data_IF_861788334401
#
_entry.id   IF_861788334401
#
_cell.length_a   1.000
_cell.length_b   1.000
_cell.length_c   1.000
_cell.angle_alpha   90.00
_cell.angle_beta   90.00
_cell.angle_gamma   90.00
#
_symmetry.space_group_name_H-M   'P 1'
#
loop_
_entity.id
_entity.type
_entity.pdbx_description
1 polymer ?
#
# COMPACT_ATOMS: atom_id res chain seq x y z
N UNK A 1 -6.40 -11.89 -13.31
CA UNK A 1 -6.02 -10.89 -11.85
C UNK A 1 -4.67 -11.02 -11.58
N UNK A 2 -3.49 -10.13 -11.74
CA UNK A 2 -1.99 -10.71 -11.29
C UNK A 2 -2.12 -10.52 -9.97
N UNK A 3 -1.33 -10.99 -9.43
CA UNK A 3 -0.71 -11.16 -7.93
C UNK A 3 0.52 -10.25 -7.77
N UNK A 4 -0.71 -8.92 -6.84
CA UNK A 4 -0.38 -7.79 -6.79
C UNK A 4 -0.60 -7.27 -5.52
N UNK A 5 0.35 -6.72 -4.48
CA UNK A 5 -0.23 -6.05 -3.18
C UNK A 5 -0.92 -4.04 -3.88
N UNK A 6 -1.83 -4.06 -4.24
CA UNK A 6 -2.37 -3.10 -4.92
C UNK A 6 -2.35 -1.88 -3.77
N UNK A 7 -2.32 -0.49 -4.38
CA UNK A 7 -2.88 0.85 -4.07
C UNK A 7 -3.94 0.76 -2.97
N UNK A 8 -4.78 0.64 -3.49
CA UNK A 8 -6.17 0.07 -2.73
C UNK A 8 -6.52 -0.94 -1.48
N UNK A 9 -5.46 -1.66 -1.78
CA UNK A 9 -5.26 -2.84 -0.86
C UNK A 9 -4.05 -2.09 0.44
N UNK A 10 -3.51 -1.53 0.21
CA UNK A 10 -2.68 -0.82 1.16
C UNK A 10 -3.23 0.14 2.24
N UNK A 11 -4.52 0.66 1.26
CA UNK A 11 -5.12 2.01 2.09
C UNK A 11 -6.15 1.04 2.79
N UNK A 12 -6.72 -0.09 2.60
CA UNK A 12 -7.54 -0.72 3.15
C UNK A 12 -6.69 -1.29 4.43
N UNK A 13 -5.38 -1.62 4.10
CA UNK A 13 -4.57 -1.85 5.60
C UNK A 13 -4.59 -0.90 6.42
N UNK A 14 -3.67 0.22 5.59
CA UNK A 14 -3.96 1.70 6.83
C UNK A 14 -5.13 1.54 7.42
N UNK A 15 -6.31 1.84 7.37
CA UNK A 15 -7.23 1.87 8.01
C UNK A 15 -7.54 0.86 8.81
N UNK A 16 -7.07 -0.46 9.00
CA UNK A 16 -7.23 -1.36 9.96
C UNK A 16 -6.21 -1.63 10.70
N UNK A 17 -4.69 -1.09 10.82
CA UNK A 17 -3.36 -1.14 11.03
C UNK A 17 -3.50 0.11 12.29
N UNK A 18 -4.04 1.29 11.47
CA UNK A 18 -4.36 2.54 11.86
C UNK A 18 -2.95 3.41 11.67
N UNK A 19 -3.01 4.79 10.99
CA UNK A 19 -2.11 5.60 10.43
C UNK A 19 -1.72 5.13 9.09
N UNK A 20 -0.51 6.39 8.45
CA UNK A 20 -0.29 5.88 7.46
C UNK A 20 1.31 4.83 7.53
N UNK A 21 0.92 3.93 6.73
CA UNK A 21 2.13 2.74 6.64
C UNK A 21 2.72 2.48 5.47
N UNK A 22 3.65 2.51 4.96
CA UNK A 22 4.44 2.01 4.55
C UNK A 22 4.79 0.16 4.37
N UNK A 23 4.77 -0.48 3.06
CA UNK A 23 4.61 -1.77 3.30
C UNK A 23 6.50 -2.00 2.04
N UNK A 24 7.10 -3.11 2.31
CA UNK A 24 8.04 -3.29 1.87
C UNK A 24 7.84 -4.68 1.92
N UNK A 25 8.68 -5.54 0.72
CA UNK A 25 8.28 -6.53 0.54
C UNK A 25 9.24 -7.67 1.56
N UNK A 26 9.00 -8.42 1.96
CA UNK A 26 9.93 -9.25 2.68
C UNK A 26 10.24 -10.48 2.10
N UNK A 27 9.51 -11.00 1.59
CA UNK A 27 9.06 -12.72 1.12
C UNK A 27 7.95 -12.77 0.19
N UNK A 28 8.34 -13.64 -1.28
CA UNK A 28 7.57 -13.69 -2.27
C UNK A 28 7.79 -15.37 -2.53
N UNK A 29 7.19 -16.32 -2.31
CA UNK A 29 7.18 -17.57 -2.69
C UNK A 29 7.81 -18.11 -4.07
N UNK A 30 7.05 -17.09 -4.89
CA UNK A 30 7.40 -17.29 -7.02
C UNK A 30 8.70 -17.06 -6.73
N UNK A 31 9.47 -16.08 -5.90
CA UNK A 31 11.06 -15.20 -5.89
C UNK A 31 11.70 -16.30 -5.12
N UNK A 32 11.61 -16.51 -4.04
CA UNK A 32 12.34 -16.82 -2.65
C UNK A 32 12.35 -18.57 -2.17
N UNK A 33 11.49 -19.08 -3.06
CA UNK A 33 11.26 -20.38 -3.04
C UNK A 33 10.15 -20.50 -1.55
N UNK A 34 8.69 -21.49 -2.04
CA UNK A 34 7.99 -21.56 -0.99
C UNK A 34 8.45 -22.35 0.32
N UNK A 35 9.42 -21.69 1.51
CA UNK A 35 9.24 -22.61 2.34
C UNK A 35 9.67 -22.22 3.86
N UNK A 36 9.85 -22.73 4.97
CA UNK A 36 9.84 -22.22 6.05
C UNK A 36 11.05 -21.32 6.55
N UNK A 37 12.30 -21.99 6.16
CA UNK A 37 13.40 -21.86 6.32
C UNK A 37 13.45 -20.15 5.21
N UNK A 38 13.05 -20.07 3.90
CA UNK A 38 13.23 -19.07 2.81
C UNK A 38 12.23 -17.84 4.22
N UNK A 39 11.05 -18.16 4.29
CA UNK A 39 9.74 -17.06 5.36
C UNK A 39 11.17 -16.56 6.22
N UNK A 40 11.77 -17.57 6.94
CA UNK A 40 12.27 -17.16 8.44
C UNK A 40 13.14 -16.10 8.17
N UNK A 41 14.18 -16.94 7.45
CA UNK A 41 15.43 -16.18 6.99
C UNK A 41 15.51 -14.90 6.07
N UNK A 42 13.63 -14.38 5.96
CA UNK A 42 13.84 -12.90 5.15
C UNK A 42 12.51 -12.06 6.37
N UNK A 43 12.02 -13.22 6.98
CA UNK A 43 10.87 -12.32 8.22
C UNK A 43 11.49 -12.45 9.40
N UNK A 44 11.95 -12.91 9.95
CA UNK A 44 12.34 -13.21 11.06
C UNK A 44 13.16 -11.68 11.81
N UNK A 45 12.46 -11.22 13.02
CA UNK A 45 13.00 -9.94 13.57
C UNK A 45 12.71 -8.69 13.02
N UNK A 46 11.93 -8.67 11.77
CA UNK A 46 12.25 -7.09 11.17
C UNK A 46 10.63 -6.31 11.35
N UNK A 47 9.98 -7.09 11.81
CA UNK A 47 8.96 -5.78 12.99
C UNK A 47 7.38 -6.60 12.42
N UNK A 48 6.42 -5.82 12.69
CA UNK A 48 5.18 -6.05 12.33
C UNK A 48 5.45 -6.49 10.85
N UNK A 49 4.14 -7.49 10.32
CA UNK A 49 4.30 -7.69 9.30
C UNK A 49 3.00 -8.26 8.60
N UNK A 50 2.26 -8.10 7.51
CA UNK A 50 1.11 -8.51 6.74
C UNK A 50 1.55 -9.66 5.81
N UNK A 51 0.82 -10.80 5.74
CA UNK A 51 0.79 -12.05 5.06
C UNK A 51 0.00 -11.66 4.54
N UNK A 52 -0.05 -12.57 2.36
CA UNK A 52 -0.87 -12.25 1.57
C UNK A 52 -0.98 -13.21 0.99
N UNK A 53 -1.93 -14.18 0.84
CA UNK A 53 -2.13 -15.42 -0.04
C UNK A 53 -3.08 -15.00 -1.08
N UNK A 54 -2.46 -15.35 -2.65
CA UNK A 54 -3.18 -15.06 -3.81
C UNK A 54 -3.98 -16.48 -4.24
N UNK A 55 -5.23 -16.77 -4.01
CA UNK A 55 -5.56 -18.31 -4.07
C UNK A 55 -6.31 -18.34 -5.77
N UNK A 56 -5.92 -19.55 -6.38
CA UNK A 56 -6.22 -19.58 -7.56
C UNK A 56 -7.32 -19.26 -8.01
N UNK A 57 -8.56 -19.12 -7.60
CA UNK A 57 -9.86 -18.73 -7.79
C UNK A 57 -10.19 -16.85 -7.96
N UNK A 58 -8.70 -15.92 -8.11
CA UNK A 58 -8.97 -14.88 -7.16
C UNK A 58 -9.26 -14.53 -6.06
N UNK A 59 -9.56 -15.33 -4.75
CA UNK A 59 -9.41 -14.82 -3.44
C UNK A 59 -8.11 -14.18 -3.15
N UNK A 60 -8.20 -13.19 -2.08
CA UNK A 60 -6.73 -12.53 -1.39
C UNK A 60 -7.60 -12.32 -0.11
N UNK A 61 -6.45 -13.10 0.95
CA UNK A 61 -6.55 -13.22 2.31
C UNK A 61 -5.39 -13.61 2.68
N UNK A 62 -5.62 -13.27 4.05
CA UNK A 62 -4.34 -13.30 5.24
C UNK A 62 -4.26 -12.86 6.40
N UNK A 63 -3.14 -12.36 6.88
CA UNK A 63 -3.15 -11.93 8.40
C UNK A 63 -2.42 -11.04 8.44
N UNK A 64 -2.35 -9.99 10.00
CA UNK A 64 -1.44 -9.26 9.88
C UNK A 64 -1.14 -9.63 11.30
N UNK A 65 0.08 -9.12 12.11
CA UNK A 65 0.68 -9.34 13.11
C UNK A 65 1.33 -8.20 13.66
N UNK A 66 1.02 -7.08 14.78
CA UNK A 66 1.98 -6.54 15.10
C UNK A 66 3.12 -6.49 15.82
N UNK A 67 3.71 -7.93 15.86
CA UNK A 67 4.95 -8.90 16.91
C UNK A 67 5.77 -9.07 15.48
N UNK A 68 7.01 -9.77 16.10
CA UNK A 68 8.37 -10.20 14.96
C UNK A 68 7.69 -11.27 15.20
N UNK A 69 8.30 -12.11 13.94
CA UNK A 69 8.03 -13.76 13.93
C UNK A 69 10.25 -13.78 14.18
N UNK A 70 10.04 -15.02 14.96
CA UNK A 70 11.32 -14.97 15.97
C UNK A 70 11.92 -16.82 15.79
N UNK A 71 11.03 -17.75 15.04
CA UNK A 71 11.26 -18.79 15.06
C UNK A 71 11.25 -19.59 16.80
N UNK A 72 10.39 -19.06 17.77
CA UNK A 72 10.63 -18.98 19.48
C UNK A 72 9.93 -20.56 19.53
N UNK A 73 9.36 -21.33 18.49
CA UNK A 73 9.21 -22.66 18.82
C UNK A 73 7.41 -22.71 19.49
N UNK A 74 6.66 -21.95 19.34
CA UNK A 74 5.09 -21.86 19.50
C UNK A 74 4.47 -21.22 19.30
N UNK A 75 3.29 -21.16 20.62
CA UNK A 75 2.19 -20.17 20.00
C UNK A 75 2.82 -18.61 21.44
N UNK A 76 2.04 -17.86 20.14
CA UNK A 76 2.48 -16.20 20.82
C UNK A 76 1.25 -15.28 20.96
N UNK A 77 1.11 -14.11 21.80
CA UNK A 77 -0.24 -13.58 22.16
C UNK A 77 0.63 -11.99 21.36
N UNK A 78 -0.46 -11.56 20.47
CA UNK A 78 -0.30 -10.32 19.57
C UNK A 78 -2.06 -9.63 19.46
N UNK A 79 -2.52 -9.40 20.53
CA UNK A 79 -3.87 -8.04 21.01
C UNK A 79 -4.37 -7.54 19.34
N UNK A 80 -3.39 -7.21 18.49
CA UNK A 80 -3.02 -6.55 17.37
C UNK A 80 -3.59 -7.49 16.79
N UNK A 81 -2.99 -8.75 16.47
CA UNK A 81 -3.46 -9.72 15.32
C UNK A 81 -4.77 -9.10 14.70
N UNK A 82 -4.67 -9.35 13.31
CA UNK A 82 -5.98 -10.02 12.48
C UNK A 82 -6.01 -10.85 11.26
N UNK A 83 -6.78 -11.56 11.40
CA UNK A 83 -7.26 -12.28 9.96
C UNK A 83 -7.91 -11.24 8.79
N UNK A 84 -7.64 -11.35 7.53
CA UNK A 84 -8.44 -10.55 6.73
C UNK A 84 -8.92 -11.37 5.29
N UNK A 85 -10.12 -10.60 4.32
CA UNK A 85 -10.45 -11.10 3.14
C UNK A 85 -10.32 -9.68 2.57
N UNK A 86 -9.60 -9.35 1.40
CA UNK A 86 -9.42 -8.67 0.28
C UNK A 86 -10.39 -8.27 -0.62
N UNK A 87 -10.23 -9.59 -1.26
CA UNK A 87 -11.16 -10.04 -2.44
C UNK A 87 -12.08 -11.59 -2.07
N UNK A 88 -12.64 -11.89 -2.60
CA UNK A 88 -13.88 -13.17 -2.82
C UNK A 88 -14.28 -12.95 -4.58
N UNK A 89 -13.29 -14.23 -5.57
CA UNK A 89 -13.46 -14.71 -6.62
C UNK A 89 -13.70 -13.23 -7.51
N UNK A 90 -12.07 -12.69 -7.38
CA UNK A 90 -12.00 -11.41 -7.65
C UNK A 90 -13.01 -9.80 -7.66
N UNK A 91 -14.11 -9.83 -6.75
CA UNK A 91 -14.74 -9.22 -5.93
C UNK A 91 -14.16 -8.22 -4.89
N UNK A 92 -13.53 -7.25 -5.21
CA UNK A 92 -13.07 -6.09 -3.15
C UNK A 92 -14.25 -6.16 -2.54
N UNK A 93 -14.27 -7.15 -1.79
CA UNK A 93 -14.99 -6.42 -0.68
C UNK A 93 -14.22 -7.55 1.00
N UNK A 94 -13.68 -5.97 1.40
CA UNK A 94 -12.72 -5.75 2.48
C UNK A 94 -13.12 -6.64 3.83
N UNK A 95 -12.75 -7.77 4.49
CA UNK A 95 -13.71 -8.02 5.56
C UNK A 95 -12.30 -7.57 6.57
N UNK A 96 -12.20 -7.73 8.14
CA UNK A 96 -11.49 -7.72 8.89
C UNK A 96 -12.14 -8.61 10.02
N UNK A 97 -11.16 -9.58 10.46
CA UNK A 97 -11.39 -10.74 11.50
C UNK A 97 -10.49 -10.82 12.59
N UNK A 98 -10.89 -9.55 13.50
CA UNK A 98 -9.96 -9.40 14.71
C UNK A 98 -9.43 -10.77 15.59
N UNK A 99 -8.37 -10.55 16.43
CA UNK A 99 -7.99 -11.48 17.39
C UNK A 99 -9.02 -11.15 18.65
N UNK A 100 -9.46 -12.70 18.69
CA UNK A 100 -11.54 -12.76 20.11
C UNK A 100 -10.53 -12.41 21.58
N UNK A 101 -9.24 -12.69 21.52
CA UNK A 101 -8.91 -12.95 22.79
C UNK A 101 -8.65 -14.34 23.26
N UNK A 102 -9.34 -14.73 22.61
CA UNK A 102 -9.45 -16.21 22.75
C UNK A 102 -7.89 -17.18 22.41
N UNK A 103 -7.58 -18.36 23.32
CA UNK A 103 -5.96 -19.30 22.25
C UNK A 103 -5.06 -18.33 22.31
N UNK A 104 -4.13 -18.45 21.26
CA UNK A 104 -2.87 -17.71 20.54
C UNK A 104 -3.01 -16.88 19.45
N UNK A 105 -2.81 -15.81 18.97
CA UNK A 105 -2.94 -15.18 17.92
C UNK A 105 -1.80 -15.72 16.61
N UNK A 106 -0.76 -16.11 17.30
CA UNK A 106 0.01 -16.37 16.32
C UNK A 106 0.91 -17.96 16.78
N UNK A 107 1.50 -18.36 15.61
CA UNK A 107 2.46 -19.65 15.93
C UNK A 107 3.63 -19.57 15.27
N UNK A 108 5.09 -19.61 15.60
CA UNK A 108 6.13 -19.15 15.23
C UNK A 108 7.11 -20.03 15.24
N UNK A 109 6.85 -21.76 14.98
CA UNK A 109 7.83 -22.44 15.00
C UNK A 109 8.48 -22.57 13.64
N UNK A 110 10.29 -23.00 13.75
CA UNK A 110 11.05 -22.97 12.53
C UNK A 110 11.12 -23.39 11.41
N UNK A 111 9.82 -24.74 11.59
CA UNK A 111 9.59 -25.72 10.33
C UNK A 111 7.73 -24.85 9.88
N UNK A 112 7.16 -24.06 10.20
CA UNK A 112 6.30 -23.50 9.91
C UNK A 112 6.44 -22.07 8.86
N UNK A 113 5.75 -22.14 7.81
CA UNK A 113 5.46 -20.87 7.33
C UNK A 113 4.61 -19.72 8.28
N UNK A 114 4.47 -19.05 8.15
CA UNK A 114 3.43 -18.04 8.63
C UNK A 114 2.38 -18.56 8.76
N UNK A 115 1.89 -18.76 10.35
CA UNK A 115 0.90 -19.39 10.67
C UNK A 115 0.07 -18.75 12.27
N UNK A 116 -1.12 -18.26 11.75
CA UNK A 116 -1.96 -17.17 12.60
C UNK A 116 -2.76 -17.98 13.17
N UNK A 117 -3.07 -17.69 14.93
CA UNK A 117 -4.22 -18.56 15.44
C UNK A 117 -4.33 -19.73 16.02
N UNK A 118 -4.43 -20.62 16.61
CA UNK A 118 -4.50 -21.64 16.72
C UNK A 118 -4.90 -22.95 15.67
N UNK A 119 -3.85 -22.14 14.83
CA UNK A 119 -4.14 -23.23 13.38
C UNK A 119 -5.58 -22.43 12.93
N UNK A 120 -5.68 -21.29 13.30
CA UNK A 120 -6.86 -20.53 12.28
C UNK A 120 -6.65 -20.70 10.79
N UNK A 121 -5.10 -20.02 10.56
CA UNK A 121 -4.95 -20.41 9.31
C UNK A 121 -3.05 -20.41 9.23
N UNK A 122 -2.74 -21.80 9.02
CA UNK A 122 -1.63 -22.60 8.86
C UNK A 122 -1.53 -22.52 7.76
N UNK A 123 -0.54 -22.07 7.38
CA UNK A 123 -0.26 -21.63 5.14
C UNK A 123 0.57 -23.10 4.86
N UNK A 124 2.10 -22.94 5.43
CA UNK A 124 2.56 -24.39 4.91
C UNK A 124 3.66 -24.82 6.44
N UNK A 125 4.18 -25.98 5.93
CA UNK A 125 5.39 -26.58 6.98
C UNK A 125 6.47 -26.97 5.92
N UNK A 126 7.53 -26.99 6.49
CA UNK A 126 8.38 -28.07 5.93
C UNK A 126 8.54 -26.65 3.95
N UNK A 127 8.92 -27.53 2.90
CA UNK A 127 9.04 -26.61 1.65
C UNK A 127 8.02 -27.44 0.47
N UNK A 128 7.80 -26.62 -0.40
CA UNK A 128 6.58 -26.65 -0.98
C UNK A 128 7.25 -26.47 -2.14
N UNK A 129 7.10 -27.78 -3.42
CA UNK A 129 7.37 -27.30 -4.57
C UNK A 129 6.29 -26.75 -5.32
N UNK A 130 6.55 -26.50 -6.03
CA UNK A 130 4.90 -25.59 -7.41
C UNK A 130 4.52 -26.56 -8.29
N UNK A 131 3.30 -26.73 -8.60
CA UNK A 131 2.67 -27.71 -8.90
C UNK A 131 1.60 -26.91 -10.32
N UNK A 132 2.77 -26.83 -11.69
CA UNK A 132 2.82 -26.13 -12.90
C UNK A 132 2.90 -24.19 -12.01
N UNK A 133 1.50 -23.82 -12.25
CA UNK A 133 1.82 -22.16 -12.17
C UNK A 133 0.83 -21.75 -10.50
N UNK A 134 0.82 -22.66 -10.03
CA UNK A 134 0.36 -22.30 -8.62
C UNK A 134 1.08 -23.84 -7.39
N UNK A 135 0.92 -23.19 -6.52
CA UNK A 135 1.30 -23.76 -4.97
C UNK A 135 0.14 -24.93 -4.18
N UNK A 136 0.03 -26.03 -4.05
CA UNK A 136 -0.35 -26.88 -3.32
C UNK A 136 0.16 -26.73 -2.01
N UNK A 137 -0.68 -25.33 -0.63
CA UNK A 137 0.26 -25.67 0.14
C UNK A 137 -0.45 -26.33 1.11
N UNK A 138 0.28 -27.18 2.25
CA UNK A 138 0.17 -28.67 3.17
C UNK A 138 -0.07 -27.96 4.11
N UNK A 139 -1.02 -27.15 4.79
CA UNK A 139 -1.47 -26.21 5.33
C UNK A 139 -2.66 -26.85 5.96
N UNK A 140 -3.31 -25.62 7.07
CA UNK A 140 -5.14 -26.19 7.27
C UNK A 140 -5.40 -25.06 7.92
N UNK A 141 -6.77 -25.07 7.79
CA UNK A 141 -7.38 -23.81 8.70
C UNK A 141 -8.29 -24.33 9.86
N UNK A 142 -8.17 -24.02 10.48
CA UNK A 142 -9.31 -24.14 11.81
C UNK A 142 -9.84 -22.56 12.33
N UNK A 143 -9.99 -22.22 11.27
CA UNK A 143 -11.26 -20.73 11.78
C UNK A 143 -12.26 -20.79 12.93
N UNK A 144 -11.95 -19.62 13.62
CA UNK A 144 -12.93 -19.47 14.61
C UNK A 144 -12.45 -19.84 16.00
N UNK A 145 -10.86 -20.26 16.23
CA UNK A 145 -10.41 -21.10 16.81
C UNK A 145 -10.04 -19.55 17.98
N UNK A 146 -8.82 -19.03 17.65
CA UNK A 146 -8.49 -17.59 17.69
C UNK A 146 -9.01 -16.13 17.53
N UNK A 147 -9.70 -15.96 16.18
CA UNK A 147 -10.31 -15.17 15.43
C UNK A 147 -11.27 -15.18 15.14
N UNK A 148 -12.33 -13.54 15.41
CA UNK A 148 -13.57 -13.62 15.71
C UNK A 148 -14.24 -13.49 13.65
N UNK A 149 -14.84 -14.44 13.46
CA UNK A 149 -14.82 -15.19 11.84
C UNK A 149 -16.44 -14.05 11.00
N UNK A 150 -16.93 -12.99 11.84
CA UNK A 150 -18.10 -12.33 11.71
C UNK A 150 -18.57 -12.85 10.31
N UNK A 151 -19.21 -14.00 10.70
CA UNK A 151 -20.30 -15.02 9.73
C UNK A 151 -19.19 -15.60 8.58
N UNK A 152 -18.11 -15.44 8.47
CA UNK A 152 -17.28 -15.91 7.57
C UNK A 152 -16.38 -17.49 7.79
N UNK A 153 -16.58 -17.99 6.22
CA UNK A 153 -16.13 -19.59 6.44
C UNK A 153 -15.45 -19.82 5.36
N UNK A 154 -14.67 -20.77 6.12
CA UNK A 154 -13.28 -21.14 5.00
C UNK A 154 -13.76 -21.14 3.26
N UNK A 155 -14.86 -21.21 2.82
CA UNK A 155 -15.28 -21.41 1.26
C UNK A 155 -15.22 -20.08 1.36
N UNK A 156 -16.21 -18.93 1.70
CA UNK A 156 -15.83 -18.04 1.68
C UNK A 156 -14.51 -17.07 1.79
N UNK A 157 -13.84 -17.22 2.50
CA UNK A 157 -12.45 -16.84 2.60
C UNK A 157 -11.39 -17.30 1.77
N UNK A 158 -11.14 -18.63 1.41
CA UNK A 158 -10.07 -19.42 0.60
C UNK A 158 -10.94 -20.30 -0.62
N UNK A 159 -11.94 -19.80 -0.81
CA UNK A 159 -12.90 -21.05 -1.37
C UNK A 159 -12.53 -22.22 -1.18
N UNK A 160 -12.36 -22.73 -0.02
CA UNK A 160 -12.35 -23.89 0.95
C UNK A 160 -10.80 -25.41 -0.12
N UNK A 161 -9.69 -24.45 0.05
CA UNK A 161 -8.49 -25.19 -0.53
C UNK A 161 -7.45 -23.79 -0.67
N UNK A 162 -5.96 -24.35 0.11
CA UNK A 162 -5.21 -23.51 0.22
C UNK A 162 -3.97 -24.05 -1.45
N UNK A 163 -4.87 -24.05 -2.20
CA UNK A 163 -4.01 -23.66 -3.62
C UNK A 163 -3.77 -22.22 -4.01
N UNK A 164 -2.76 -21.82 -3.96
CA UNK A 164 -2.03 -19.94 -3.92
C UNK A 164 -1.32 -20.00 -5.70
N UNK A 165 -1.75 -18.96 -6.05
CA UNK A 165 -0.67 -18.32 -7.26
C UNK A 165 0.63 -18.18 -7.02
N UNK A 166 0.41 -17.43 -5.36
CA UNK A 166 1.67 -17.05 -4.26
C UNK A 166 1.06 -16.46 -3.38
N UNK A 167 1.97 -16.68 -2.23
CA UNK A 167 1.79 -15.64 -0.58
C UNK A 167 3.11 -14.61 -0.95
N UNK A 168 2.96 -13.45 0.02
CA UNK A 168 3.68 -12.60 -0.10
C UNK A 168 3.60 -12.16 1.36
N UNK A 169 5.10 -11.90 1.96
CA UNK A 169 5.35 -11.35 3.08
C UNK A 169 5.74 -9.50 3.29
N UNK A 170 4.91 -8.83 3.94
CA UNK A 170 5.18 -7.13 3.68
C UNK A 170 5.86 -6.87 5.27
N UNK A 171 6.57 -6.26 5.32
CA UNK A 171 7.06 -5.43 6.57
C UNK A 171 6.20 -4.28 6.84
N UNK A 172 5.43 -4.07 7.61
CA UNK A 172 5.04 -2.65 8.34
C UNK A 172 5.49 -1.52 8.99
N UNK A 173 5.28 -0.32 7.90
CA UNK A 173 6.49 0.79 8.58
C UNK A 173 5.75 1.64 8.83
N UNK A 174 5.79 2.71 9.91
CA UNK A 174 5.19 3.70 10.15
C UNK A 174 5.34 4.44 8.81
N UNK A 175 4.58 5.37 8.33
CA UNK A 175 5.06 6.43 7.51
C UNK A 175 5.00 7.76 8.26
N UNK A 176 6.40 8.42 8.15
CA UNK A 176 7.10 9.79 8.95
C UNK A 176 5.65 10.59 8.12
N UNK A 177 4.67 11.44 8.74
CA UNK A 177 3.51 12.13 8.42
C UNK A 177 3.93 13.51 7.37
N UNK A 178 5.17 14.01 7.25
CA UNK A 178 5.62 14.48 6.14
C UNK A 178 5.72 14.02 4.45
N UNK A 179 5.70 12.79 4.29
CA UNK A 179 5.65 12.00 3.52
C UNK A 179 4.29 11.43 2.90
N UNK A 180 3.37 11.18 4.20
CA UNK A 180 1.54 11.09 3.88
C UNK A 180 1.51 12.15 2.47
N UNK A 181 1.10 12.13 1.29
CA UNK A 181 0.43 12.69 0.32
C UNK A 181 -1.03 12.90 -0.01
N UNK A 182 -2.04 11.85 1.05
CA UNK A 182 -2.98 11.88 1.48
C UNK A 182 -3.86 13.64 1.90
N UNK A 183 -2.90 14.10 2.21
CA UNK A 183 -2.95 15.82 2.12
C UNK A 183 -2.69 16.39 1.08
N UNK A 184 -2.79 17.41 0.36
CA UNK A 184 -2.55 18.57 -0.18
C UNK A 184 -1.27 19.00 0.75
N UNK A 185 -0.13 18.92 0.15
CA UNK A 185 1.15 19.98 0.50
C UNK A 185 1.13 21.53 0.90
N UNK A 186 -0.13 22.26 -0.15
CA UNK A 186 -0.46 23.28 0.37
C UNK A 186 -2.50 22.89 0.71
N UNK A 187 -3.09 23.45 1.87
CA UNK A 187 -3.89 23.84 1.81
C UNK A 187 -4.49 24.55 1.05
N UNK A 188 -5.43 24.55 -0.12
CA UNK A 188 -6.14 25.49 -1.05
C UNK A 188 -6.73 26.50 -0.46
N UNK A 189 -6.67 27.48 0.22
CA UNK A 189 -8.16 28.74 0.26
C UNK A 189 -9.26 28.54 -0.72
N UNK A 190 -10.38 28.72 -0.42
CA UNK A 190 -11.40 29.01 -1.29
C UNK A 190 -10.65 30.63 -2.00
N UNK A 191 -11.05 30.04 -3.17
CA UNK A 191 -10.62 31.46 -4.08
C UNK A 191 -11.13 32.50 -3.72
N UNK A 192 -10.93 33.71 -3.72
CA UNK A 192 -11.81 34.65 -3.95
C UNK A 192 -11.20 36.21 -4.22
N UNK A 193 -11.41 37.27 -4.36
CA UNK A 193 -11.11 38.70 -4.44
C UNK A 193 -9.90 39.00 -3.08
N UNK A 194 -10.18 38.80 -2.13
CA UNK A 194 -9.26 39.58 -1.31
C UNK A 194 -7.98 38.25 -1.42
N UNK A 195 -7.83 36.97 -1.46
CA UNK A 195 -6.68 36.61 -1.82
C UNK A 195 -6.06 36.33 -2.85
N UNK A 196 -7.03 36.99 -4.39
CA UNK A 196 -6.47 37.20 -5.43
C UNK A 196 -5.11 38.37 -4.96
N UNK A 197 -5.55 39.36 -4.08
CA UNK A 197 -5.11 41.00 -4.09
C UNK A 197 -4.15 40.22 -3.34
N UNK A 198 -4.16 39.75 -2.02
CA UNK A 198 -2.84 39.40 -1.38
C UNK A 198 -1.49 38.45 -2.11
N UNK A 199 -2.85 37.64 -2.87
CA UNK A 199 -1.26 37.11 -3.54
C UNK A 199 -0.65 37.75 -4.99
N UNK A 200 -1.19 39.20 -5.37
CA UNK A 200 -0.62 40.19 -6.45
C UNK A 200 0.46 41.10 -5.39
N UNK A 201 -0.11 41.11 -4.01
CA UNK A 201 0.92 41.96 -3.70
C UNK A 201 1.95 41.18 -3.26
N UNK A 202 2.05 39.72 -2.60
CA UNK A 202 3.01 38.97 -1.96
C UNK A 202 4.00 38.72 -3.35
N UNK A 203 3.50 38.65 -4.60
CA UNK A 203 4.18 38.52 -5.91
C UNK A 203 5.41 39.55 -6.69
N UNK A 204 4.83 40.26 -6.43
CA UNK A 204 5.23 42.12 -6.58
C UNK A 204 6.68 42.33 -5.48
N UNK A 205 6.12 42.14 -4.01
CA UNK A 205 7.19 42.13 -2.99
C UNK A 205 7.79 40.74 -3.17
N UNK A 206 8.01 39.61 -3.99
CA UNK A 206 8.59 38.74 -3.81
C UNK A 206 10.10 39.32 -3.72
N UNK A 207 11.16 38.63 -3.00
CA UNK A 207 12.95 38.99 -3.92
C UNK A 207 13.09 37.51 -3.27
N UNK A 208 14.42 37.10 -4.02
CA UNK A 208 15.30 35.77 -3.53
C UNK A 208 16.23 36.44 -2.83
N UNK A 209 16.24 34.78 -2.18
CA UNK A 209 17.36 35.17 -0.80
C UNK A 209 18.57 36.17 -1.14
N UNK A 210 18.65 36.90 -0.47
CA UNK A 210 20.10 38.29 -0.81
C UNK A 210 21.06 37.21 -0.37
N UNK A 211 21.24 36.31 0.24
CA UNK A 211 22.47 35.31 0.94
C UNK A 211 22.70 34.77 -0.47
N UNK A 212 21.86 34.58 -1.96
CA UNK A 212 22.21 33.62 -2.37
C UNK A 212 22.77 34.86 -3.81
N UNK A 213 22.58 35.78 -3.83
CA UNK A 213 22.86 36.90 -4.65
C UNK A 213 22.06 36.70 -6.03
N UNK A 214 20.80 35.97 -6.42
CA UNK A 214 19.93 35.76 -7.54
C UNK A 214 19.20 36.58 -8.05
N UNK A 215 19.33 37.32 -8.93
CA UNK A 215 18.85 38.62 -9.99
C UNK A 215 17.72 38.21 -10.09
N UNK A 216 16.70 36.53 -10.06
CA UNK A 216 15.24 36.38 -10.81
C UNK A 216 15.51 35.54 -10.26
N UNK A 217 13.90 34.91 -9.98
CA UNK A 217 13.35 33.03 -10.19
C UNK A 217 12.94 32.96 -11.92
N UNK A 218 12.84 32.25 -12.26
CA UNK A 218 13.17 31.76 -13.66
C UNK A 218 11.96 30.15 -13.31
N UNK A 219 10.65 29.92 -13.64
CA UNK A 219 10.16 28.62 -13.65
C UNK A 219 10.28 28.13 -15.07
N UNK A 220 11.07 26.67 -14.81
CA UNK A 220 10.82 26.05 -16.09
C UNK A 220 9.88 24.96 -16.04
N UNK A 221 8.41 24.73 -17.09
CA UNK A 221 7.41 23.80 -16.87
C UNK A 221 8.01 22.46 -17.92
N UNK A 222 8.15 21.51 -16.97
CA UNK A 222 8.89 20.55 -18.41
C UNK A 222 7.05 19.73 -18.18
N UNK A 223 7.12 18.78 -19.31
CA UNK A 223 6.33 17.39 -19.72
C UNK A 223 5.87 17.50 -20.66
N UNK A 224 4.84 16.22 -21.03
CA UNK A 224 5.13 15.51 -22.56
C UNK A 224 4.25 16.62 -23.03
N UNK A 225 4.37 16.33 -23.95
CA UNK A 225 3.50 17.39 -25.20
C UNK A 225 2.14 17.17 -25.66
N UNK A 226 1.57 17.92 -25.40
CA UNK A 226 -0.44 17.89 -25.07
C UNK A 226 -0.54 17.98 -23.55
N UNK A 227 0.26 18.05 -22.65
CA UNK A 227 0.10 17.87 -21.39
C UNK A 227 -0.45 19.29 -20.61
N UNK A 228 -0.93 20.07 -21.70
CA UNK A 228 -1.78 21.40 -21.37
C UNK A 228 -0.39 22.41 -20.34
N UNK A 229 0.98 22.21 -21.04
CA UNK A 229 1.75 23.64 -20.32
C UNK A 229 1.39 25.19 -20.81
N UNK A 230 1.52 24.67 -21.83
CA UNK A 230 1.12 26.44 -22.26
C UNK A 230 -0.41 26.95 -21.90
N UNK A 231 -1.26 25.62 -21.74
CA UNK A 231 -2.58 26.40 -21.46
C UNK A 231 -2.26 26.65 -19.93
N UNK A 232 -1.54 25.96 -19.12
CA UNK A 232 -1.82 26.02 -17.47
C UNK A 232 -0.83 28.00 -17.46
N UNK A 233 0.21 27.99 -18.24
CA UNK A 233 0.68 29.22 -18.41
C UNK A 233 0.20 30.70 -18.59
N UNK A 234 -0.79 30.10 -19.42
CA UNK A 234 -1.76 30.83 -20.47
C UNK A 234 -2.63 31.54 -19.30
N UNK A 235 -3.56 30.41 -18.83
CA UNK A 235 -4.47 30.62 -17.32
C UNK A 235 -3.54 31.66 -16.14
N UNK A 236 -2.48 31.13 -15.92
CA UNK A 236 -2.01 32.08 -14.83
C UNK A 236 -1.96 33.40 -15.09
N UNK A 237 -1.89 33.83 -16.46
CA UNK A 237 -1.24 34.90 -16.66
C UNK A 237 -2.90 35.62 -16.90
N UNK A 238 -3.86 35.22 -17.49
CA UNK A 238 -4.76 35.53 -17.45
C UNK A 238 -5.49 35.93 -16.23
N UNK A 239 -5.26 34.96 -15.24
CA UNK A 239 -6.13 35.44 -13.60
C UNK A 239 -5.34 36.56 -13.16
N UNK A 240 -3.96 36.81 -13.40
CA UNK A 240 -3.32 37.64 -12.65
C UNK A 240 -3.33 39.43 -13.50
N UNK A 241 -3.90 38.99 -14.40
CA UNK A 241 -4.02 40.31 -15.37
C UNK A 241 -5.70 40.34 -15.31
N UNK A 242 -6.21 40.37 -15.45
CA UNK A 242 -7.64 40.46 -15.29
C UNK A 242 -8.31 40.02 -16.52
N UNK A 243 -7.44 39.36 -17.68
CA UNK A 243 -8.17 39.84 -19.50
C UNK A 243 -7.85 38.12 -19.97
N UNK A 244 -8.02 37.29 -21.00
CA UNK A 244 -7.53 36.35 -21.19
C UNK A 244 -6.17 37.17 -22.01
N UNK A 245 -5.36 35.98 -22.01
CA UNK A 245 -3.85 36.17 -22.90
C UNK A 245 -3.84 34.63 -23.52
N UNK A 246 -2.64 34.78 -24.54
CA UNK A 246 -2.13 33.87 -25.66
C UNK A 246 -0.81 34.18 -25.78
N UNK A 247 -0.10 34.32 -24.39
CA UNK A 247 1.34 34.37 -24.54
C UNK A 247 2.42 33.24 -25.42
N UNK A 248 1.83 32.22 -24.67
CA UNK A 248 2.38 31.07 -24.88
C UNK A 248 1.43 30.34 -26.09
N UNK A 249 1.49 29.85 -27.54
CA UNK A 249 1.32 28.94 -28.24
C UNK A 249 0.95 27.98 -27.61
N UNK A 250 -0.52 27.75 -27.37
CA UNK A 250 -1.30 26.48 -26.71
C UNK A 250 -2.19 25.65 -28.28
N UNK A 251 -1.94 24.45 -28.70
CA UNK A 251 -2.57 23.75 -29.81
C UNK A 251 -1.54 22.57 -29.99
N UNK A 252 -1.87 21.85 -30.92
CA UNK A 252 -1.56 20.16 -30.69
C UNK A 252 -0.52 19.84 -31.70
N UNK A 253 0.56 20.03 -31.55
CA UNK A 253 1.69 19.55 -32.71
C UNK A 253 2.54 18.33 -32.17
N UNK A 254 3.51 17.26 -32.89
CA UNK A 254 4.06 16.34 -32.90
C UNK A 254 5.54 16.54 -31.93
N UNK A 255 6.19 17.88 -32.04
CA UNK A 255 7.29 18.49 -30.67
C UNK A 255 7.04 19.73 -30.80
N UNK A 256 6.76 20.02 -29.70
CA UNK A 256 6.74 21.23 -29.27
C UNK A 256 7.20 21.95 -27.91
N UNK A 257 8.08 23.02 -28.44
CA UNK A 257 9.19 23.57 -27.01
C UNK A 257 8.41 25.05 -27.34
N UNK A 258 8.10 25.83 -26.20
CA UNK A 258 7.75 27.22 -25.74
C UNK A 258 8.56 28.02 -25.10
N UNK A 259 8.99 28.89 -24.99
CA UNK A 259 10.13 29.36 -25.21
C UNK A 259 8.90 31.09 -24.97
N UNK A 260 9.29 31.32 -23.67
CA UNK A 260 8.04 32.68 -23.39
C UNK A 260 9.42 33.65 -22.40
#
# INVERSE_FOLDING_TARGET
MGVEFKKIDQLQMNKWIDGNKKYTRLYKATKDGCSAAAFHNKCNNKGPTVTILYNINNSVFGGYTSVSWRSAGGYHTDAYAFLFRLYQNGKWIPIKMPFSGNNSSIYDDASFGPTFGAFDLKTFTGSINSSGTYYHLNGTTNFGQSYTMNGETYKSIANGHLQIKDIEVYLVEDLPARLSLDEPWRKTPKWDEKLLNALKEKIEQYKPLQELNVPQARLLLVGQVGAGKSSFFNTINSIFKGYITSQACSGNAEHSVTTV
#
